data_IF_949969333905
#
_entry.id   IF_949969333905
#
_cell.length_a   1.000
_cell.length_b   1.000
_cell.length_c   1.000
_cell.angle_alpha   90.00
_cell.angle_beta   90.00
_cell.angle_gamma   90.00
#
_symmetry.space_group_name_H-M   'P 1'
#
loop_
_entity.id
_entity.type
_entity.pdbx_description
1 polymer ?
#
# COMPACT_ATOMS: atom_id res chain seq x y z
N UNK A 1 -7.15 3.40 -23.59
CA UNK A 1 -7.58 2.90 -22.44
C UNK A 1 -7.40 1.38 -22.64
N UNK A 2 -7.14 0.37 -22.19
CA UNK A 2 -7.25 -0.70 -22.35
C UNK A 2 -7.84 -1.95 -21.71
N UNK A 3 -8.92 -1.17 -21.14
CA UNK A 3 -9.88 -2.29 -20.56
C UNK A 3 -11.16 -1.20 -19.85
N UNK A 4 -12.18 -1.51 -19.00
CA UNK A 4 -13.55 -0.93 -19.12
C UNK A 4 -13.73 -0.56 -17.80
N UNK A 5 -13.34 -1.55 -17.05
CA UNK A 5 -14.14 -1.06 -15.52
C UNK A 5 -12.77 -0.14 -14.96
N UNK A 6 -12.96 0.78 -14.28
CA UNK A 6 -11.87 1.39 -13.73
C UNK A 6 -12.08 0.95 -12.04
N UNK A 7 -11.37 0.35 -11.32
CA UNK A 7 -11.42 0.71 -9.73
C UNK A 7 -11.01 1.49 -9.08
N UNK A 8 -9.45 2.01 -9.71
CA UNK A 8 -8.78 3.04 -8.64
C UNK A 8 -7.93 3.94 -9.56
N UNK A 9 -8.23 5.35 -9.32
CA UNK A 9 -6.40 6.33 -10.24
C UNK A 9 -6.01 6.91 -9.48
N UNK A 10 -4.56 6.81 -9.42
CA UNK A 10 -3.93 8.18 -8.70
C UNK A 10 -2.94 8.99 -9.44
N UNK A 11 -3.40 10.06 -9.42
CA UNK A 11 -1.83 11.11 -9.67
C UNK A 11 -1.25 11.00 -9.38
N UNK A 12 0.19 11.23 -10.42
CA UNK A 12 1.39 11.21 -9.77
C UNK A 12 2.06 12.34 -10.42
N UNK A 13 1.92 13.17 -9.82
CA UNK A 13 2.58 15.00 -9.23
C UNK A 13 4.56 14.96 -9.99
N UNK A 14 5.08 13.98 -9.57
CA UNK A 14 6.58 14.50 -9.92
C UNK A 14 6.35 13.58 -11.25
N UNK A 15 5.87 12.92 -11.51
CA UNK A 15 6.20 12.23 -13.31
C UNK A 15 4.86 12.68 -14.10
N UNK A 16 3.79 13.18 -13.56
CA UNK A 16 3.09 13.80 -14.65
C UNK A 16 2.15 12.89 -14.99
N UNK A 17 1.86 11.76 -14.42
CA UNK A 17 1.37 10.54 -15.27
C UNK A 17 0.12 9.98 -14.37
N UNK A 18 -1.00 9.45 -14.48
CA UNK A 18 -2.18 9.02 -14.10
C UNK A 18 -2.30 7.16 -13.94
N UNK A 19 -1.77 6.63 -13.29
CA UNK A 19 -2.09 5.60 -12.70
C UNK A 19 -3.81 4.94 -12.90
N UNK A 20 -4.10 4.11 -13.79
CA UNK A 20 -5.20 3.65 -13.76
C UNK A 20 -5.17 2.26 -13.61
N UNK A 21 -6.05 2.01 -12.66
CA UNK A 21 -5.98 0.15 -12.42
C UNK A 21 -7.61 -0.06 -12.94
N UNK A 22 -8.01 -1.62 -13.52
CA UNK A 22 -9.04 -1.63 -13.67
C UNK A 22 -9.48 -3.07 -12.66
N UNK A 23 -10.51 -3.19 -12.62
CA UNK A 23 -11.08 -4.36 -11.39
C UNK A 23 -10.48 -5.83 -12.21
N UNK A 24 -9.87 -6.01 -13.01
CA UNK A 24 -9.41 -7.55 -13.54
C UNK A 24 -7.82 -7.55 -13.09
N UNK A 25 -7.28 -6.17 -12.47
CA UNK A 25 -5.83 -5.79 -12.20
C UNK A 25 -5.30 -5.71 -12.78
N UNK A 26 -6.03 -5.12 -14.69
CA UNK A 26 -4.82 -4.41 -15.22
C UNK A 26 -4.22 -3.71 -14.45
N UNK A 27 -3.59 -2.42 -15.75
CA UNK A 27 -2.88 -1.28 -14.83
C UNK A 27 -2.18 -0.77 -16.61
N UNK A 28 -2.90 0.20 -16.42
CA UNK A 28 -2.38 1.74 -17.53
C UNK A 28 -2.06 2.79 -16.72
N UNK A 29 -0.41 3.18 -17.67
CA UNK A 29 -0.13 4.35 -17.03
C UNK A 29 -0.47 5.62 -18.01
N UNK A 30 -1.12 6.43 -17.95
CA UNK A 30 -1.50 7.40 -18.65
C UNK A 30 -0.62 8.93 -18.87
N UNK A 31 0.15 9.22 -19.79
CA UNK A 31 0.89 10.60 -19.59
C UNK A 31 1.13 11.17 -21.52
N UNK A 32 0.66 12.69 -21.07
CA UNK A 32 0.54 13.13 -22.37
C UNK A 32 -0.06 12.80 -23.19
N UNK A 33 -1.80 11.89 -22.78
CA UNK A 33 -2.58 11.32 -23.69
C UNK A 33 -2.01 10.13 -24.10
N UNK A 34 -0.59 9.43 -24.00
CA UNK A 34 -0.42 8.18 -23.99
C UNK A 34 -1.02 7.13 -23.15
N UNK A 35 -1.73 5.99 -23.29
CA UNK A 35 -1.71 4.78 -22.18
C UNK A 35 -0.69 3.81 -22.47
N UNK A 36 0.42 3.41 -21.56
CA UNK A 36 1.27 2.58 -21.54
C UNK A 36 0.12 1.45 -21.09
N UNK A 37 0.14 0.04 -21.41
CA UNK A 37 -0.45 -1.13 -20.33
C UNK A 37 0.66 -1.96 -19.60
N UNK A 38 0.51 -2.05 -18.56
CA UNK A 38 1.15 -3.37 -17.74
C UNK A 38 0.10 -4.17 -17.23
N UNK A 39 -0.02 -5.12 -18.09
CA UNK A 39 -0.54 -6.27 -17.61
C UNK A 39 -0.29 -7.87 -16.81
N UNK A 40 0.73 -7.00 -15.91
CA UNK A 40 1.91 -8.04 -15.64
C UNK A 40 0.58 -9.03 -14.37
N UNK A 41 -0.14 -8.40 -13.57
CA UNK A 41 -1.04 -8.79 -12.47
C UNK A 41 -2.09 -9.70 -13.33
N UNK A 42 -2.66 -9.03 -14.29
CA UNK A 42 -4.38 -9.55 -14.63
C UNK A 42 -3.71 -10.79 -16.01
N UNK A 43 -2.91 -10.78 -16.01
CA UNK A 43 -2.13 -12.09 -17.13
C UNK A 43 -1.25 -13.19 -16.14
N UNK A 44 -0.93 -12.73 -14.65
CA UNK A 44 -0.52 -13.95 -14.30
C UNK A 44 -1.13 -15.61 -13.79
N UNK A 45 -0.49 -16.14 -14.13
CA UNK A 45 -1.25 -17.54 -13.47
C UNK A 45 -0.90 -17.86 -12.58
N UNK A 46 0.45 -17.22 -11.74
CA UNK A 46 1.12 -17.87 -10.80
C UNK A 46 0.28 -17.33 -9.32
N UNK A 47 -0.34 -16.24 -9.59
CA UNK A 47 -1.11 -15.25 -8.65
C UNK A 47 -2.57 -15.33 -8.66
N UNK A 48 -3.15 -16.48 -7.21
CA UNK A 48 -4.38 -16.50 -7.37
C UNK A 48 -5.60 -15.57 -7.08
N UNK A 49 -5.23 -14.68 -6.16
CA UNK A 49 -5.73 -13.34 -5.66
C UNK A 49 -5.16 -11.93 -6.16
N UNK A 50 -5.20 -11.86 -6.98
CA UNK A 50 -4.92 -10.36 -7.73
C UNK A 50 -5.35 -8.78 -7.55
N UNK A 51 -6.80 -9.23 -6.44
CA UNK A 51 -6.64 -7.38 -5.54
C UNK A 51 -6.16 -6.78 -5.26
N UNK A 52 -6.28 -5.62 -6.47
CA UNK A 52 -5.37 -4.43 -5.43
C UNK A 52 -6.53 -3.64 -4.80
N UNK A 53 -6.02 -3.67 -3.42
CA UNK A 53 -7.37 -2.94 -2.42
C UNK A 53 -6.56 -1.18 -2.43
N UNK A 54 -5.63 -1.00 -2.55
CA UNK A 54 -5.31 0.58 -2.15
C UNK A 54 -3.27 1.17 -2.98
N UNK A 55 -3.52 2.25 -3.21
CA UNK A 55 -2.26 2.33 -3.55
C UNK A 55 -1.78 4.13 -3.14
N UNK A 56 -0.35 4.38 -2.69
CA UNK A 56 0.45 5.10 -2.48
C UNK A 56 1.44 5.29 -3.66
N UNK A 57 1.15 6.72 -4.02
CA UNK A 57 2.29 7.20 -4.71
C UNK A 57 3.58 7.97 -3.48
N UNK A 58 4.39 7.88 -4.40
CA UNK A 58 5.15 8.27 -3.18
C UNK A 58 6.93 7.79 -4.46
N UNK A 59 7.06 9.66 -4.69
CA UNK A 59 8.16 10.25 -5.57
C UNK A 59 8.04 9.19 -7.10
N UNK A 60 8.62 9.05 -7.96
CA UNK A 60 7.93 8.70 -9.04
C UNK A 60 7.43 6.53 -8.58
N UNK A 61 7.18 6.24 -7.63
CA UNK A 61 6.97 4.84 -7.46
C UNK A 61 5.15 4.99 -7.12
N UNK A 62 4.89 4.30 -7.58
CA UNK A 62 3.64 3.33 -7.22
C UNK A 62 3.06 1.68 -6.14
N UNK A 63 3.24 2.41 -5.03
CA UNK A 63 2.87 0.99 -4.41
C UNK A 63 1.69 0.55 -4.26
N UNK A 64 1.31 -0.63 -4.85
CA UNK A 64 -0.31 -1.21 -5.03
C UNK A 64 -0.21 -2.34 -3.88
N UNK A 65 -0.92 -1.97 -2.87
CA UNK A 65 -1.74 -2.79 -1.68
C UNK A 65 -2.24 -3.97 -2.20
N UNK A 66 -1.87 -5.02 -2.18
CA UNK A 66 -2.65 -6.32 -2.85
C UNK A 66 -3.01 -7.56 -1.90
N UNK A 67 -3.80 -8.56 -2.58
CA UNK A 67 -3.90 -9.71 -1.72
C UNK A 67 -2.92 -10.53 -0.83
N UNK A 68 -1.76 -10.70 -1.91
CA UNK A 68 -0.11 -11.10 -1.42
C UNK A 68 0.82 -10.35 -0.87
N UNK A 69 0.99 -9.14 -0.92
CA UNK A 69 2.02 -8.26 -0.61
C UNK A 69 1.58 -7.14 -1.24
N UNK A 70 2.88 -6.56 -1.92
CA UNK A 70 3.17 -5.28 -2.40
C UNK A 70 3.26 -5.25 -3.74
N UNK A 71 3.24 -4.60 -4.94
CA UNK A 71 3.79 -4.40 -6.08
C UNK A 71 4.03 -3.01 -6.56
N UNK A 72 5.49 -3.15 -6.60
CA UNK A 72 6.11 -1.68 -6.77
C UNK A 72 5.86 -0.78 -8.66
N UNK A 73 5.59 -0.10 -8.65
CA UNK A 73 5.16 0.42 -10.40
C UNK A 73 5.85 1.50 -10.68
N UNK A 74 7.26 1.62 -11.16
CA UNK A 74 8.04 2.64 -11.77
C UNK A 74 7.19 3.58 -12.60
N UNK A 75 6.50 4.87 -11.95
CA UNK A 75 5.50 5.09 -13.08
C UNK A 75 6.70 6.07 -14.18
N UNK A 76 7.71 6.42 -14.11
CA UNK A 76 8.01 7.36 -14.88
C UNK A 76 9.07 6.22 -16.30
N UNK A 77 9.40 4.98 -15.49
CA UNK A 77 9.92 4.23 -16.43
C UNK A 77 8.69 3.57 -17.27
N UNK A 78 7.35 3.68 -16.40
CA UNK A 78 6.10 2.37 -16.97
C UNK A 78 6.84 1.16 -17.18
N UNK A 79 6.83 0.28 -15.92
CA UNK A 79 7.29 -0.68 -15.70
C UNK A 79 6.99 -1.07 -14.31
N UNK A 80 6.93 -2.43 -14.14
CA UNK A 80 6.87 -3.07 -12.56
C UNK A 80 7.94 -3.08 -12.53
N UNK A 81 8.53 -2.79 -10.84
CA UNK A 81 9.48 -2.79 -10.41
C UNK A 81 10.17 -3.91 -9.74
N UNK A 82 9.46 -4.05 -8.66
CA UNK A 82 9.42 -4.64 -7.32
C UNK A 82 8.24 -6.10 -7.45
N UNK A 83 8.11 -6.77 -6.40
CA UNK A 83 7.11 -7.79 -6.46
C UNK A 83 7.39 -7.89 -4.90
N UNK A 84 7.04 -7.76 -4.03
CA UNK A 84 6.97 -8.06 -2.15
C UNK A 84 5.87 -8.63 -2.20
N UNK A 85 6.48 -10.30 -1.95
CA UNK A 85 5.49 -11.51 -1.89
C UNK A 85 5.53 -11.91 0.40
N UNK A 86 4.89 -10.63 0.35
CA UNK A 86 4.72 -11.16 1.76
C UNK A 86 3.66 -12.29 2.26
N UNK A 87 3.04 -12.64 1.47
CA UNK A 87 2.04 -13.76 1.62
C UNK A 87 0.78 -12.89 2.51
N UNK A 88 0.49 -12.13 2.68
CA UNK A 88 -0.45 -11.44 3.77
C UNK A 88 -1.32 -10.52 2.55
N UNK A 89 -2.27 -10.33 3.23
CA UNK A 89 -3.45 -9.30 2.50
C UNK A 89 -2.61 -8.00 3.32
N UNK A 90 -2.75 -7.08 2.09
CA UNK A 90 -2.15 -5.84 2.63
C UNK A 90 -2.95 -4.85 2.47
N UNK A 91 -3.89 -3.88 3.55
CA UNK A 91 -4.78 -3.23 3.13
C UNK A 91 -4.01 -1.92 2.45
N UNK A 92 -3.34 -1.14 3.17
CA UNK A 92 -3.00 0.15 2.80
C UNK A 92 -1.42 0.13 3.07
N UNK A 93 -0.57 1.10 2.35
CA UNK A 93 0.83 1.45 2.86
C UNK A 93 1.42 2.71 3.06
N UNK A 94 2.20 3.15 4.38
CA UNK A 94 2.01 4.47 4.45
C UNK A 94 4.06 4.65 3.90
N UNK A 95 4.24 5.93 3.81
CA UNK A 95 6.05 5.94 3.98
C UNK A 95 6.17 6.85 4.68
N UNK A 96 7.18 7.14 5.62
CA UNK A 96 7.68 8.08 6.91
C UNK A 96 9.15 7.79 7.08
N UNK A 97 9.95 8.54 7.02
CA UNK A 97 11.45 8.82 8.11
C UNK A 97 12.11 7.48 7.08
N UNK A 98 11.54 7.45 6.01
CA UNK A 98 12.97 6.35 5.36
C UNK A 98 12.31 4.76 5.15
N UNK A 99 10.85 4.56 6.06
CA UNK A 99 10.11 3.18 6.35
C UNK A 99 8.96 2.86 5.79
N UNK A 100 8.65 1.96 4.80
CA UNK A 100 7.67 1.69 4.39
C UNK A 100 6.59 0.98 5.92
N UNK A 101 5.50 1.44 5.49
CA UNK A 101 4.36 0.55 6.94
C UNK A 101 3.54 0.32 5.69
N UNK A 102 2.89 -0.99 6.37
CA UNK A 102 1.79 -1.99 5.68
C UNK A 102 1.37 -1.99 6.80
N UNK A 103 -0.63 -2.11 6.20
CA UNK A 103 -1.44 -2.97 7.35
C UNK A 103 -2.09 -4.16 6.41
N UNK A 104 -2.44 -5.02 7.85
CA UNK A 104 -2.83 -5.98 7.18
C UNK A 104 -4.27 -6.64 8.25
N UNK A 105 -4.79 -7.22 7.32
CA UNK A 105 -6.25 -7.65 8.26
C UNK A 105 -5.76 -9.34 8.52
N UNK A 106 -4.54 -9.96 8.22
CA UNK A 106 -3.91 -11.02 8.95
C UNK A 106 -3.27 -11.20 9.97
N UNK A 107 -4.25 -11.08 11.25
CA UNK A 107 -3.83 -10.81 12.43
C UNK A 107 -3.36 -12.08 13.24
N UNK A 108 -3.84 -13.43 12.82
CA UNK A 108 -2.57 -14.52 13.06
C UNK A 108 -1.39 -14.76 12.78
N UNK A 109 -0.92 -14.30 11.70
CA UNK A 109 0.52 -14.43 11.14
C UNK A 109 1.59 -12.71 11.75
N UNK A 110 0.33 -11.65 11.89
CA UNK A 110 0.78 -9.89 12.21
C UNK A 110 -0.04 -9.83 13.24
N UNK A 111 -0.22 -9.97 14.61
CA UNK A 111 -0.81 -9.39 16.00
C UNK A 111 -1.29 -7.87 15.72
N UNK A 112 -0.47 -6.97 15.71
CA UNK A 112 -0.43 -5.53 15.98
C UNK A 112 -1.59 -5.14 14.70
N UNK A 113 -1.06 -6.16 13.14
CA UNK A 113 -1.93 -5.72 12.05
C UNK A 113 -1.27 -5.16 11.04
N UNK A 114 -0.10 -4.33 12.15
CA UNK A 114 0.97 -3.60 11.14
C UNK A 114 2.74 -4.47 10.79
N UNK A 115 2.96 -4.05 9.57
CA UNK A 115 4.41 -4.59 9.54
C UNK A 115 4.97 -3.40 8.87
N UNK A 116 6.46 -2.94 9.02
CA UNK A 116 7.64 -2.23 8.37
C UNK A 116 8.61 -2.91 8.18
N UNK A 117 9.06 -1.96 7.39
CA UNK A 117 10.83 -2.30 6.86
C UNK A 117 11.78 -0.77 6.61
N UNK A 118 12.95 -0.83 6.80
CA UNK A 118 13.45 0.27 5.65
C UNK A 118 13.50 0.04 4.60
N UNK A 119 13.27 1.23 3.66
CA UNK A 119 13.77 1.51 2.30
C UNK A 119 15.14 1.07 1.61
N UNK A 120 15.77 1.04 2.75
CA UNK A 120 17.38 0.76 2.48
C UNK A 120 17.51 -0.27 2.47
N UNK A 121 17.07 -1.44 2.81
CA UNK A 121 16.78 -3.25 2.84
C UNK A 121 16.60 -3.10 1.72
N UNK A 122 16.70 -4.86 1.46
CA UNK A 122 16.41 -5.72 0.30
C UNK A 122 14.52 -6.05 0.82
N UNK A 123 13.86 -5.26 0.11
CA UNK A 123 11.94 -5.62 0.50
C UNK A 123 11.87 -6.65 0.13
N UNK A 124 12.71 -7.60 -1.30
CA UNK A 124 12.19 -9.04 -1.65
C UNK A 124 12.48 -9.51 -0.50
N UNK A 125 13.04 -9.87 0.58
CA UNK A 125 13.43 -10.29 1.34
C UNK A 125 12.64 -10.16 2.49
N UNK A 126 11.77 -11.43 3.03
CA UNK A 126 10.60 -11.13 4.29
C UNK A 126 11.04 -10.61 5.36
N UNK A 127 12.33 -11.27 5.64
CA UNK A 127 12.86 -11.14 6.73
C UNK A 127 13.62 -9.82 7.32
N UNK A 128 13.22 -8.70 6.37
CA UNK A 128 13.64 -7.23 6.59
C UNK A 128 11.83 -6.77 7.32
N UNK A 129 11.13 -7.36 6.84
CA UNK A 129 9.64 -6.92 7.24
C UNK A 129 9.48 -7.47 9.11
N UNK A 130 9.06 -6.26 9.67
CA UNK A 130 9.12 -6.47 11.21
C UNK A 130 8.24 -6.29 11.45
N UNK A 131 6.77 -6.72 12.30
CA UNK A 131 6.16 -6.48 13.36
C UNK A 131 6.05 -5.18 13.76
N UNK A 132 5.13 -4.20 13.57
CA UNK A 132 5.23 -2.70 13.87
C UNK A 132 4.36 -2.75 15.47
N UNK A 133 4.73 -2.31 16.68
CA UNK A 133 3.51 -2.28 17.90
C UNK A 133 3.41 -1.00 17.90
N UNK A 134 1.84 -0.75 18.28
CA UNK A 134 1.02 0.27 18.98
C UNK A 134 0.89 -0.12 20.29
N UNK A 135 1.48 0.59 21.21
CA UNK A 135 0.85 0.46 22.97
C UNK A 135 -0.47 1.20 22.62
N UNK A 136 -1.05 0.56 23.59
CA UNK A 136 -2.53 1.17 23.92
C UNK A 136 -4.18 0.26 22.41
N UNK A 137 -3.24 -0.29 21.71
CA UNK A 137 -3.58 -0.82 20.63
C UNK A 137 -4.10 -2.39 20.92
N UNK A 138 -5.99 -2.87 21.07
CA UNK A 138 -5.64 -4.01 21.71
C UNK A 138 -5.94 -4.94 20.44
N UNK A 139 -5.97 -6.50 20.76
CA UNK A 139 -5.42 -7.30 19.44
C UNK A 139 -7.07 -7.54 18.86
N UNK A 140 -8.40 -6.62 19.40
CA UNK A 140 -9.50 -7.18 18.83
C UNK A 140 -10.02 -6.20 18.16
N UNK A 141 -8.81 -4.92 17.87
CA UNK A 141 -8.92 -3.63 16.80
C UNK A 141 -8.10 -3.98 15.55
N UNK A 142 -9.06 -4.08 14.27
CA UNK A 142 -8.08 -3.95 12.97
C UNK A 142 -8.04 -2.83 12.43
N UNK A 143 -6.84 -2.72 11.85
CA UNK A 143 -6.43 -1.16 11.00
C UNK A 143 -6.71 -1.40 9.68
N UNK A 144 -7.24 -0.77 9.57
CA UNK A 144 -7.91 -0.85 7.61
C UNK A 144 -7.10 0.02 6.96
N UNK A 145 -6.60 1.05 7.48
CA UNK A 145 -5.59 2.25 6.72
C UNK A 145 -4.97 2.64 7.26
N UNK A 146 -3.42 3.21 6.57
CA UNK A 146 -2.02 3.96 7.22
C UNK A 146 -1.95 4.98 6.41
N UNK A 147 -1.82 6.42 6.64
CA UNK A 147 -1.74 7.18 6.40
C UNK A 147 -0.27 8.10 6.87
N UNK A 148 0.69 8.96 5.87
CA UNK A 148 1.91 9.72 6.48
C UNK A 148 1.15 11.07 6.04
N UNK A 149 1.35 12.00 7.55
CA UNK A 149 0.86 13.83 6.64
C UNK A 149 1.91 14.00 7.60
N UNK A 150 2.45 15.03 7.04
CA UNK A 150 3.31 15.81 8.04
C UNK A 150 4.48 15.32 9.25
N UNK A 151 5.24 14.07 8.59
CA UNK A 151 5.89 13.31 9.45
C UNK A 151 4.87 12.89 10.66
N UNK A 152 3.61 12.43 10.89
CA UNK A 152 2.93 11.80 11.64
C UNK A 152 2.46 11.02 10.70
N UNK A 153 2.68 9.56 11.65
CA UNK A 153 1.19 7.94 11.10
C UNK A 153 0.24 8.58 11.73
N UNK A 154 -1.02 8.30 10.51
CA UNK A 154 -2.37 8.00 10.72
C UNK A 154 -2.94 6.56 10.04
N UNK A 155 -4.00 6.30 11.51
CA UNK A 155 -4.67 5.00 11.41
C UNK A 155 -5.97 5.11 11.51
N UNK A 156 -6.36 4.14 10.25
CA UNK A 156 -7.96 4.24 11.05
C UNK A 156 -8.11 3.06 11.32
N UNK A 157 -8.93 3.15 12.49
CA UNK A 157 -8.91 1.77 12.96
C UNK A 157 -10.56 1.13 13.04
N UNK A 158 -10.91 0.18 12.54
CA UNK A 158 -12.79 -0.08 12.22
C UNK A 158 -13.36 0.02 13.50
N UNK A 159 -14.17 0.45 13.40
CA UNK A 159 -15.43 1.20 14.29
C UNK A 159 -14.87 1.82 15.16
N UNK A 160 -13.74 2.40 15.27
CA UNK A 160 -13.14 3.09 16.47
C UNK A 160 -13.08 4.54 15.88
N UNK A 161 -12.63 4.95 14.51
CA UNK A 161 -12.39 6.16 13.81
C UNK A 161 -10.95 6.46 13.33
N UNK A 162 -10.17 7.47 13.58
CA UNK A 162 -8.64 7.84 12.93
C UNK A 162 -8.28 8.18 14.48
N UNK A 163 -7.21 7.51 14.16
CA UNK A 163 -5.78 8.07 15.05
C UNK A 163 -4.61 8.04 14.64
N UNK A 164 -3.69 9.05 15.43
CA UNK A 164 -2.77 9.27 15.40
C UNK A 164 -1.46 8.93 16.30
N UNK A 165 -0.19 8.20 16.02
CA UNK A 165 0.79 8.49 16.84
C UNK A 165 1.41 9.54 17.54
N UNK A 166 1.48 9.20 18.59
CA UNK A 166 2.52 10.50 19.73
C UNK A 166 3.44 9.23 20.30
N UNK A 167 4.59 9.50 19.79
CA UNK A 167 5.73 8.87 20.81
C UNK A 167 5.64 7.11 21.11
N UNK A 168 4.90 6.65 19.93
CA UNK A 168 4.61 5.22 20.16
C UNK A 168 2.94 4.59 20.58
N UNK A 169 2.14 6.01 21.43
CA UNK A 169 0.75 5.95 21.74
C UNK A 169 0.15 6.23 20.23
N UNK A 170 -0.94 5.42 20.56
CA UNK A 170 -2.27 5.90 19.52
C UNK A 170 -3.37 6.97 20.23
N UNK A 171 -3.19 8.16 19.45
CA UNK A 171 -4.20 8.88 20.37
C UNK A 171 -5.24 9.02 19.13
N UNK A 172 -6.67 8.86 19.29
CA UNK A 172 -7.70 9.45 19.01
C UNK A 172 -8.13 10.84 18.65
N UNK A 173 -7.90 10.66 17.05
CA UNK A 173 -8.60 12.20 16.63
C UNK A 173 -10.20 12.65 17.51
N UNK A 174 -10.43 13.74 18.05
CA UNK A 174 -11.44 13.81 18.61
C UNK A 174 -12.12 15.49 17.96
N UNK A 175 -13.10 15.05 17.18
CA UNK A 175 -13.69 16.43 16.32
C UNK A 175 -14.48 17.15 17.57
N UNK A 176 -13.96 18.23 17.86
CA UNK A 176 -14.46 19.04 19.63
C UNK A 176 -15.42 19.93 18.66
#
# INVERSE_FOLDING_TARGET
LNDNTISLIRYNKQTKSLLIIYDNSNIDILEGGVATNLPYLSTSTSIRDKQINSVLVHDEYAYLSTAFGIVVVNMAKKEIKDTYKLSLNITSCAIQNGNIYASTTNKAEVSSGIIYASLKENLLDKANWKPYGLSNLSDSHTISAIASFKNTLFYLVSQQGIFYENNGELSRIINS
#
